data_IF_141870023786
#
_entry.id   IF_141870023786
#
_cell.length_a   1.000
_cell.length_b   1.000
_cell.length_c   1.000
_cell.angle_alpha   90.00
_cell.angle_beta   90.00
_cell.angle_gamma   90.00
#
_symmetry.space_group_name_H-M   'P 1'
#
loop_
_entity.id
_entity.type
_entity.pdbx_description
1 polymer ?
#
# COMPACT_ATOMS: atom_id res chain seq x y z
N UNK A 1 -11.87 -18.57 8.14
CA UNK A 1 -11.45 -18.51 6.40
C UNK A 1 -10.04 -18.63 6.49
N UNK A 2 -9.33 -19.71 5.17
CA UNK A 2 -7.85 -19.72 5.49
C UNK A 2 -7.57 -18.55 4.38
N UNK A 3 -6.78 -17.58 4.82
CA UNK A 3 -6.30 -16.44 3.97
C UNK A 3 -4.82 -16.43 3.90
N UNK A 4 -3.89 -16.59 2.74
CA UNK A 4 -2.58 -16.30 2.06
C UNK A 4 -2.11 -14.59 2.41
N UNK A 5 -1.23 -14.56 2.83
CA UNK A 5 -0.45 -13.31 2.66
C UNK A 5 1.05 -13.41 2.17
N UNK A 6 0.99 -12.57 1.58
CA UNK A 6 2.59 -11.63 1.28
C UNK A 6 2.59 -10.14 1.68
N UNK A 7 3.87 -10.12 1.96
CA UNK A 7 4.08 -8.98 2.86
C UNK A 7 3.90 -9.02 4.43
N UNK A 8 3.54 -10.28 4.88
CA UNK A 8 3.28 -10.63 5.93
C UNK A 8 4.08 -10.08 7.29
N UNK A 9 5.05 -9.60 6.69
CA UNK A 9 6.27 -8.88 7.63
C UNK A 9 6.15 -7.36 7.65
N UNK A 10 5.47 -6.95 6.59
CA UNK A 10 4.93 -5.22 6.86
C UNK A 10 4.43 -4.74 7.47
N UNK A 11 4.01 -3.22 7.77
CA UNK A 11 3.13 -2.92 8.58
C UNK A 11 1.67 -3.13 8.70
N UNK A 12 1.03 -3.44 7.21
CA UNK A 12 -0.32 -4.20 7.02
C UNK A 12 -0.41 -5.70 7.57
N UNK A 13 0.46 -5.89 7.12
CA UNK A 13 0.70 -7.68 6.78
C UNK A 13 0.64 -8.34 8.33
N UNK A 14 0.84 -7.65 9.04
CA UNK A 14 1.66 -7.85 10.71
C UNK A 14 0.27 -7.53 11.69
N UNK A 15 0.04 -6.22 10.97
CA UNK A 15 -1.68 -6.15 11.44
C UNK A 15 -3.23 -6.45 11.48
N UNK A 16 -2.74 -6.56 9.97
CA UNK A 16 -3.78 -8.27 9.86
C UNK A 16 -3.76 -9.41 9.43
N UNK A 17 -2.65 -9.68 10.11
CA UNK A 17 -2.15 -11.21 10.34
C UNK A 17 -2.62 -11.69 11.86
N UNK A 18 -2.52 -10.30 12.38
CA UNK A 18 -2.76 -10.37 14.43
C UNK A 18 -4.08 -10.33 14.38
N UNK A 19 -4.97 -9.53 13.54
CA UNK A 19 -6.31 -9.38 13.45
C UNK A 19 -7.11 -10.77 13.35
N UNK A 20 -6.78 -11.21 11.66
CA UNK A 20 -7.13 -12.44 11.73
C UNK A 20 -7.09 -13.30 11.99
N UNK A 21 -6.02 -13.50 13.15
CA UNK A 21 -5.81 -14.81 13.90
C UNK A 21 -6.29 -14.67 15.44
N UNK A 22 -7.23 -13.26 16.21
CA UNK A 22 -7.76 -13.33 16.73
C UNK A 22 -9.19 -13.15 16.36
N UNK A 23 -9.70 -13.48 15.51
CA UNK A 23 -10.85 -12.83 14.68
C UNK A 23 -11.16 -15.07 14.68
N UNK A 24 -10.64 -15.77 15.44
CA UNK A 24 -10.41 -16.82 14.75
C UNK A 24 -10.36 -17.80 13.35
N UNK A 25 -9.54 -16.88 12.48
CA UNK A 25 -9.43 -17.02 11.07
C UNK A 25 -7.79 -17.42 10.74
N UNK A 26 -7.61 -18.57 9.63
CA UNK A 26 -6.20 -19.03 9.85
C UNK A 26 -5.12 -17.79 8.81
N UNK A 27 -4.38 -17.32 9.26
CA UNK A 27 -2.86 -16.32 8.40
C UNK A 27 -2.16 -17.28 7.81
N UNK A 28 -2.13 -17.44 6.82
CA UNK A 28 -0.90 -18.27 6.21
C UNK A 28 -0.57 -17.28 5.53
N UNK A 29 1.51 -16.76 6.16
CA UNK A 29 2.14 -16.24 5.61
C UNK A 29 3.20 -16.67 4.73
N UNK A 30 2.74 -16.02 3.44
CA UNK A 30 3.79 -16.10 2.37
C UNK A 30 4.85 -15.51 2.25
N UNK A 31 6.41 -16.42 2.70
CA UNK A 31 7.66 -15.21 3.02
C UNK A 31 8.50 -15.62 1.81
N UNK A 32 9.48 -14.91 1.98
CA UNK A 32 10.70 -15.03 0.69
C UNK A 32 11.45 -16.27 1.33
N UNK A 33 12.00 -16.29 2.56
CA UNK A 33 12.78 -17.03 3.23
C UNK A 33 11.94 -18.18 4.12
N UNK A 34 12.64 -19.25 4.40
CA UNK A 34 11.96 -20.42 4.79
C UNK A 34 12.28 -20.25 6.58
N UNK A 35 11.85 -19.71 7.53
CA UNK A 35 12.50 -19.68 9.30
C UNK A 35 11.18 -20.55 9.81
N UNK A 36 10.51 -21.30 9.20
CA UNK A 36 9.09 -22.10 9.47
C UNK A 36 9.02 -23.34 7.99
N UNK A 37 9.27 -24.66 8.54
CA UNK A 37 9.34 -26.02 7.45
C UNK A 37 7.84 -25.83 6.83
N UNK A 38 6.58 -24.95 8.04
CA UNK A 38 5.29 -25.86 6.97
C UNK A 38 4.84 -24.08 6.48
N UNK A 39 5.80 -22.94 6.23
CA UNK A 39 5.24 -21.83 5.83
C UNK A 39 5.47 -21.69 4.67
N UNK A 40 4.82 -21.84 3.17
CA UNK A 40 4.56 -21.66 1.93
C UNK A 40 6.10 -20.82 2.05
N UNK A 41 6.85 -21.22 0.74
CA UNK A 41 8.16 -19.91 0.33
C UNK A 41 7.58 -19.99 -1.10
N UNK A 42 7.88 -18.49 -1.42
CA UNK A 42 7.88 -17.75 -2.73
C UNK A 42 9.42 -17.04 -3.12
N UNK A 43 9.40 -16.95 -4.84
CA UNK A 43 10.75 -16.04 -4.96
C UNK A 43 9.88 -15.21 -5.70
N UNK A 44 9.45 -14.06 -5.56
CA UNK A 44 8.83 -12.95 -6.23
C UNK A 44 9.35 -13.46 -7.76
N UNK A 45 10.28 -13.37 -8.63
CA UNK A 45 10.80 -13.47 -9.70
C UNK A 45 11.02 -14.19 -10.19
N UNK A 46 10.75 -15.78 -9.71
CA UNK A 46 10.63 -16.31 -10.32
C UNK A 46 9.73 -17.98 -9.89
N UNK A 47 9.05 -18.15 -8.63
CA UNK A 47 8.44 -19.23 -8.61
C UNK A 47 7.56 -19.12 -7.10
N UNK A 48 6.47 -20.14 -7.11
CA UNK A 48 5.63 -20.03 -5.83
C UNK A 48 5.95 -21.75 -5.37
N UNK A 49 6.94 -22.10 -4.43
CA UNK A 49 6.83 -23.03 -3.62
C UNK A 49 5.72 -23.62 -2.34
N UNK A 50 5.62 -24.87 -2.78
CA UNK A 50 4.78 -26.02 -1.25
C UNK A 50 3.75 -25.06 -0.83
N UNK A 51 3.28 -24.68 -2.42
CA UNK A 51 1.88 -23.87 -1.66
C UNK A 51 0.31 -24.63 -1.44
N UNK A 52 0.53 -25.81 -2.78
CA UNK A 52 0.09 -26.95 -2.60
C UNK A 52 -0.40 -27.56 -1.26
N UNK A 53 0.37 -27.85 -0.43
CA UNK A 53 0.28 -28.12 0.62
C UNK A 53 -0.47 -27.55 1.69
N UNK A 54 -0.83 -26.18 1.47
CA UNK A 54 -1.55 -25.21 2.52
C UNK A 54 -3.07 -25.80 2.02
N UNK A 55 -3.47 -26.61 0.92
CA UNK A 55 -4.77 -26.75 0.64
C UNK A 55 -5.72 -25.73 0.31
N UNK A 56 -6.74 -25.78 0.48
CA UNK A 56 -7.76 -24.50 0.30
C UNK A 56 -7.86 -23.72 0.80
N UNK A 57 -7.54 -22.30 0.09
CA UNK A 57 -7.00 -20.87 0.16
C UNK A 57 -8.80 -20.09 -0.25
N UNK A 58 -9.28 -19.54 1.03
CA UNK A 58 -10.64 -18.73 0.81
C UNK A 58 -10.15 -17.07 0.04
N UNK A 59 -8.66 -16.54 0.83
CA UNK A 59 -9.04 -15.73 0.01
C UNK A 59 -7.11 -15.39 -0.28
N UNK A 60 -6.08 -14.23 -0.78
CA UNK A 60 -5.07 -13.89 -1.23
C UNK A 60 -5.05 -12.49 -1.20
N UNK A 61 -4.20 -12.26 0.16
CA UNK A 61 -3.99 -10.53 0.10
C UNK A 61 -2.67 -10.36 -0.43
N UNK A 62 -2.35 -9.84 -1.54
CA UNK A 62 -1.05 -9.26 -1.90
C UNK A 62 -0.55 -7.91 -1.72
N UNK A 63 0.17 -8.25 0.00
CA UNK A 63 0.67 -6.73 0.06
C UNK A 63 2.31 -6.42 0.04
N UNK A 64 3.04 -7.40 -0.61
CA UNK A 64 4.61 -7.40 -0.93
C UNK A 64 4.85 -6.39 -1.92
N UNK A 65 5.99 -5.54 -1.34
CA UNK A 65 6.76 -4.70 -2.41
C UNK A 65 7.91 -4.17 -1.76
N UNK A 66 8.50 -3.69 -2.39
CA UNK A 66 9.54 -2.84 -1.95
C UNK A 66 9.70 -1.63 -1.39
N UNK A 67 9.85 -1.36 -0.41
CA UNK A 67 10.21 0.13 0.37
C UNK A 67 9.92 1.28 -0.53
N UNK A 68 9.33 2.16 -0.88
CA UNK A 68 9.67 2.96 -1.67
C UNK A 68 10.65 4.59 -0.78
N UNK A 69 10.26 4.46 0.04
CA UNK A 69 10.60 5.63 1.10
C UNK A 69 12.32 5.20 2.10
N UNK A 70 12.49 4.15 1.14
CA UNK A 70 14.28 4.17 1.90
C UNK A 70 15.28 4.22 0.55
N UNK A 71 15.90 5.24 1.46
CA UNK A 71 17.12 5.98 0.44
C UNK A 71 16.24 6.71 -0.96
N UNK A 72 17.14 6.97 -1.56
CA UNK A 72 17.04 8.19 -2.58
C UNK A 72 16.69 7.53 -3.93
N UNK A 73 15.84 7.68 -4.72
CA UNK A 73 15.46 7.13 -6.07
C UNK A 73 16.93 7.07 -7.11
N UNK A 74 17.36 5.96 -7.30
CA UNK A 74 18.20 5.86 -8.57
C UNK A 74 17.45 5.17 -9.57
N UNK A 75 17.85 4.73 -10.72
CA UNK A 75 17.08 4.11 -11.46
C UNK A 75 17.06 2.65 -11.37
N UNK A 76 18.03 2.19 -10.35
CA UNK A 76 18.14 0.79 -10.02
C UNK A 76 16.97 0.87 -8.86
N UNK A 77 16.92 1.40 -7.64
CA UNK A 77 15.83 1.64 -6.83
C UNK A 77 14.32 1.65 -7.44
N UNK A 78 14.11 2.45 -8.89
CA UNK A 78 12.99 2.38 -9.12
C UNK A 78 12.26 0.90 -10.02
N UNK A 79 13.59 0.63 -11.03
CA UNK A 79 13.26 -0.88 -11.30
C UNK A 79 12.94 -1.81 -10.64
N UNK A 80 13.66 -1.78 -9.08
CA UNK A 80 13.11 -2.43 -7.81
C UNK A 80 11.24 -2.66 -7.51
N UNK A 81 11.15 -1.20 -7.53
CA UNK A 81 10.13 -0.56 -6.81
C UNK A 81 9.21 -1.80 -7.95
N UNK A 82 9.32 -0.77 -8.82
CA UNK A 82 8.59 -1.61 -10.30
C UNK A 82 8.52 -3.32 -10.15
N UNK A 83 9.78 -3.93 -10.52
CA UNK A 83 9.48 -5.31 -10.65
C UNK A 83 9.06 -6.15 -9.25
N UNK A 84 9.28 -5.57 -7.99
CA UNK A 84 8.60 -6.21 -6.46
C UNK A 84 6.93 -6.37 -6.82
N UNK A 85 6.46 -5.26 -7.68
CA UNK A 85 5.27 -5.39 -7.50
C UNK A 85 5.11 -6.03 -8.69
N UNK A 86 5.02 -5.61 -9.82
CA UNK A 86 4.63 -6.12 -11.48
C UNK A 86 4.78 -7.38 -11.36
N UNK A 87 6.06 -8.17 -11.42
CA UNK A 87 6.34 -9.63 -11.15
C UNK A 87 5.36 -10.35 -10.42
N UNK A 88 5.95 -10.02 -9.01
CA UNK A 88 5.39 -10.77 -7.76
C UNK A 88 3.89 -10.86 -8.08
N UNK A 89 3.16 -9.92 -8.30
CA UNK A 89 1.38 -9.65 -8.73
C UNK A 89 0.77 -10.89 -9.76
N UNK A 90 2.16 -10.82 -10.89
CA UNK A 90 2.13 -11.52 -11.78
C UNK A 90 1.88 -12.91 -11.62
N UNK A 91 3.16 -13.09 -11.11
CA UNK A 91 3.44 -14.43 -10.68
C UNK A 91 2.24 -15.25 -9.67
N UNK A 92 2.04 -14.77 -9.05
CA UNK A 92 0.79 -14.87 -8.33
C UNK A 92 -0.70 -15.03 -9.08
N UNK A 93 -0.90 -13.95 -9.88
CA UNK A 93 -1.83 -14.13 -10.62
C UNK A 93 -2.20 -15.36 -11.76
N UNK A 94 -0.77 -15.41 -12.45
CA UNK A 94 -0.84 -16.92 -12.95
C UNK A 94 -0.95 -18.43 -12.32
N UNK A 95 -0.26 -18.33 -11.53
CA UNK A 95 -0.57 -19.47 -10.31
C UNK A 95 -1.94 -19.61 -10.20
N UNK A 96 -2.68 -18.70 -9.80
CA UNK A 96 -3.94 -19.34 -9.37
C UNK A 96 -4.87 -18.76 -10.19
N UNK A 97 -4.86 -18.21 -11.39
CA UNK A 97 -5.44 -18.71 -12.62
C UNK A 97 -5.54 -20.07 -13.26
N UNK A 98 -4.33 -20.51 -13.18
CA UNK A 98 -3.83 -22.08 -13.53
C UNK A 98 -4.03 -23.09 -12.39
N UNK A 99 -5.08 -22.64 -11.62
CA UNK A 99 -4.43 -23.63 -10.05
C UNK A 99 -6.35 -23.98 -10.00
N UNK A 100 -6.60 -25.63 -10.18
CA UNK A 100 -7.91 -26.40 -10.06
C UNK A 100 -8.14 -25.49 -8.75
N UNK A 101 -7.37 -25.37 -7.88
CA UNK A 101 -8.37 -24.45 -6.53
C UNK A 101 -7.96 -23.21 -6.48
N UNK A 102 -9.12 -22.52 -7.48
CA UNK A 102 -8.86 -20.69 -6.90
C UNK A 102 -9.40 -20.74 -5.32
N UNK A 103 -8.81 -19.32 -5.39
CA UNK A 103 -9.27 -18.43 -3.98
C UNK A 103 -10.31 -18.07 -4.76
N UNK A 104 -11.63 -17.57 -3.66
CA UNK A 104 -12.74 -17.07 -3.92
C UNK A 104 -12.27 -15.45 -4.33
N UNK A 105 -10.89 -14.98 -3.42
CA UNK A 105 -10.98 -13.27 -3.80
C UNK A 105 -9.35 -13.69 -3.90
N UNK A 106 -8.76 -12.48 -4.65
CA UNK A 106 -7.16 -11.60 -4.55
C UNK A 106 -7.97 -10.23 -3.89
N UNK A 107 -7.24 -9.68 -3.46
CA UNK A 107 -6.97 -8.39 -2.75
C UNK A 107 -5.41 -8.00 -2.76
N UNK A 108 -5.63 -7.36 -4.06
CA UNK A 108 -3.84 -7.14 -4.09
C UNK A 108 -3.82 -5.30 -4.05
N UNK A 109 -2.66 -5.07 -3.00
CA UNK A 109 -2.47 -3.87 -2.64
C UNK A 109 -1.96 -2.77 -4.33
N UNK A 110 -2.94 -1.42 -4.31
CA UNK A 110 -1.88 -0.56 -4.73
C UNK A 110 -2.03 1.15 -4.19
N UNK A 111 -1.99 1.79 -4.97
CA UNK A 111 -1.88 2.98 -4.26
C UNK A 111 -2.72 4.49 -5.14
N UNK A 112 -3.65 5.27 -4.22
CA UNK A 112 -3.83 6.57 -4.19
C UNK A 112 -2.55 7.61 -5.45
N UNK A 113 -1.38 6.78 -5.42
CA UNK A 113 -0.45 7.44 -6.67
C UNK A 113 -0.75 7.11 -7.39
N UNK A 114 -1.49 5.95 -7.94
CA UNK A 114 -2.49 5.94 -9.68
C UNK A 114 -2.83 7.46 -10.06
N UNK A 115 -3.24 8.16 -9.14
CA UNK A 115 -4.18 9.07 -9.58
C UNK A 115 -2.60 10.12 -9.93
N UNK A 116 -1.95 10.25 -9.57
CA UNK A 116 -0.48 11.26 -10.22
C UNK A 116 -0.85 12.32 -9.04
N UNK A 117 -0.16 13.79 -9.55
CA UNK A 117 -0.62 15.04 -9.18
C UNK A 117 -1.82 15.76 -9.43
N UNK A 118 -3.06 16.09 -8.86
CA UNK A 118 -4.45 16.32 -9.42
C UNK A 118 -4.61 17.61 -8.52
N UNK A 119 -3.92 18.13 -8.07
CA UNK A 119 -4.11 19.44 -7.23
C UNK A 119 -4.84 19.31 -6.40
N UNK A 120 -6.22 20.74 -6.56
CA UNK A 120 -7.31 20.30 -5.16
C UNK A 120 -8.61 19.57 -6.80
N UNK A 121 -8.28 18.75 -7.42
CA UNK A 121 -9.60 18.08 -8.44
C UNK A 121 -10.12 16.70 -7.15
N UNK A 122 -10.88 16.47 -6.93
CA UNK A 122 -11.64 15.11 -6.17
C UNK A 122 -11.45 14.35 -7.15
N UNK A 123 -11.03 12.74 -7.20
CA UNK A 123 -10.59 11.62 -7.59
C UNK A 123 -11.34 10.44 -6.78
N UNK A 124 -11.88 9.61 -7.56
CA UNK A 124 -12.82 8.44 -7.36
C UNK A 124 -11.91 7.28 -7.81
N UNK A 125 -12.90 5.80 -7.96
CA UNK A 125 -12.55 4.95 -8.51
C UNK A 125 -12.10 5.13 -10.18
N UNK A 126 -13.10 5.74 -10.60
CA UNK A 126 -13.35 6.02 -12.38
C UNK A 126 -12.58 7.00 -12.96
N UNK A 127 -11.76 7.63 -11.96
CA UNK A 127 -11.10 8.27 -12.32
C UNK A 127 -10.09 8.04 -13.10
N UNK A 128 -9.31 8.53 -14.46
CA UNK A 128 -8.12 7.97 -14.69
C UNK A 128 -6.92 7.68 -14.24
N UNK A 129 -6.15 7.02 -14.69
CA UNK A 129 -4.71 7.30 -13.96
C UNK A 129 -3.74 8.67 -14.18
N UNK A 130 -2.88 9.30 -13.49
CA UNK A 130 -2.03 10.49 -13.47
C UNK A 130 -0.59 10.21 -14.20
N UNK A 131 0.43 11.32 -14.17
CA UNK A 131 1.55 10.75 -14.75
C UNK A 131 2.75 10.81 -13.41
N UNK A 132 3.33 10.65 -14.13
CA UNK A 132 4.50 10.04 -13.03
C UNK A 132 4.74 8.63 -12.75
N UNK A 133 6.12 8.47 -12.20
CA UNK A 133 6.77 7.21 -11.83
C UNK A 133 5.47 6.44 -11.01
N UNK A 134 4.82 6.56 -10.13
CA UNK A 134 3.91 6.05 -9.44
C UNK A 134 2.93 5.71 -9.81
N UNK A 135 2.34 6.41 -10.57
CA UNK A 135 0.62 6.55 -11.53
C UNK A 135 1.16 5.10 -12.58
N UNK A 136 2.84 5.22 -13.12
CA UNK A 136 2.72 4.15 -13.80
C UNK A 136 3.27 2.85 -13.32
N UNK A 137 3.61 3.19 -12.43
CA UNK A 137 4.09 1.61 -11.24
C UNK A 137 2.35 1.21 -11.03
N UNK A 138 1.36 1.90 -10.93
CA UNK A 138 -0.28 1.59 -10.03
C UNK A 138 -0.70 0.78 -11.44
N UNK A 139 -0.40 1.25 -12.39
CA UNK A 139 -1.11 1.22 -13.87
C UNK A 139 -1.03 -0.59 -14.00
N UNK A 140 0.49 -0.22 -14.27
CA UNK A 140 1.29 -1.71 -14.06
C UNK A 140 1.30 -2.84 -13.39
N UNK A 141 1.01 -2.53 -11.85
CA UNK A 141 0.76 -3.35 -11.06
C UNK A 141 -0.62 -3.88 -11.04
N UNK A 142 -1.55 -3.24 -11.21
CA UNK A 142 -3.01 -3.31 -11.26
C UNK A 142 -3.20 -4.34 -12.98
N UNK A 143 -2.77 -3.94 -13.60
CA UNK A 143 -2.77 -4.99 -15.23
C UNK A 143 -2.06 -5.78 -14.59
N UNK A 144 -1.91 -6.13 -14.04
CA UNK A 144 -0.72 -7.73 -14.04
C UNK A 144 -2.14 -8.76 -12.84
N UNK A 145 -3.21 -8.10 -12.25
CA UNK A 145 -3.94 -8.90 -12.41
C UNK A 145 -5.04 -9.25 -13.26
N UNK A 146 -5.18 -8.95 -14.30
CA UNK A 146 -5.39 -9.01 -15.58
C UNK A 146 -6.36 -10.43 -15.61
N UNK A 147 -5.39 -11.87 -15.98
CA UNK A 147 -5.19 -12.91 -15.64
C UNK A 147 -6.55 -13.79 -15.10
N UNK A 148 -5.80 -13.19 -13.52
CA UNK A 148 -7.00 -13.63 -12.54
C UNK A 148 -8.38 -13.45 -12.74
N UNK A 149 -8.89 -12.24 -13.15
CA UNK A 149 -10.09 -11.78 -13.50
C UNK A 149 -10.30 -12.52 -14.99
N UNK A 150 -9.81 -12.09 -15.71
CA UNK A 150 -10.14 -13.09 -16.71
C UNK A 150 -10.31 -14.59 -16.51
N UNK A 151 -9.53 -15.28 -15.70
CA UNK A 151 -9.53 -16.75 -14.61
C UNK A 151 -11.20 -17.16 -14.12
N UNK A 152 -12.07 -15.60 -14.11
CA UNK A 152 -13.33 -15.82 -13.28
C UNK A 152 -12.94 -15.80 -11.13
N UNK A 153 -11.56 -15.19 -11.30
CA UNK A 153 -11.54 -14.95 -9.85
C UNK A 153 -11.71 -13.52 -9.60
N UNK A 154 -12.53 -13.13 -8.21
CA UNK A 154 -12.81 -11.95 -7.80
C UNK A 154 -11.53 -11.17 -7.31
N UNK A 155 -11.27 -9.92 -7.81
CA UNK A 155 -10.16 -9.01 -7.52
C UNK A 155 -10.41 -7.78 -6.96
N UNK A 156 -10.25 -7.56 -6.06
CA UNK A 156 -9.83 -6.46 -5.46
C UNK A 156 -8.43 -5.29 -5.75
N UNK A 157 -8.43 -4.22 -6.00
CA UNK A 157 -7.27 -3.41 -6.26
C UNK A 157 -7.46 -2.21 -5.28
N UNK A 158 -6.95 -2.64 -4.14
CA UNK A 158 -6.68 -1.70 -2.93
C UNK A 158 -6.11 -0.22 -3.46
N UNK A 159 -6.34 0.63 -3.80
CA UNK A 159 -5.59 1.95 -4.06
C UNK A 159 -5.35 2.63 -2.55
N UNK A 160 -4.53 2.31 -1.57
CA UNK A 160 -3.96 2.92 -0.46
C UNK A 160 -4.16 3.89 -0.39
N UNK A 161 -4.67 4.90 0.38
CA UNK A 161 -3.76 6.53 1.14
C UNK A 161 -2.72 5.92 1.88
N UNK A 162 -2.26 7.08 2.08
CA UNK A 162 -0.71 7.31 3.00
C UNK A 162 -1.39 6.40 4.13
N UNK A 163 -0.98 5.12 4.95
CA UNK A 163 -1.09 4.22 6.12
C UNK A 163 -0.62 4.99 7.24
N UNK A 164 -1.55 5.63 8.01
CA UNK A 164 -0.58 6.18 9.26
C UNK A 164 -0.65 4.71 10.71
N UNK A 165 0.13 5.07 11.40
CA UNK A 165 0.51 3.97 12.37
C UNK A 165 1.94 4.46 13.33
N UNK A 166 1.87 4.45 14.22
CA UNK A 166 3.17 5.03 15.35
C UNK A 166 3.98 3.82 15.13
N UNK A 167 3.51 2.69 14.40
CA UNK A 167 4.37 1.41 14.37
C UNK A 167 5.37 1.37 13.41
N UNK A 168 5.31 2.18 11.96
CA UNK A 168 5.98 2.48 11.46
C UNK A 168 5.06 3.10 10.20
N UNK A 169 5.68 3.25 8.77
CA UNK A 169 5.43 3.64 7.71
C UNK A 169 5.97 5.78 7.99
N UNK A 170 5.12 6.50 7.27
CA UNK A 170 5.27 7.72 7.09
C UNK A 170 5.18 8.67 8.44
N UNK A 171 4.17 7.97 9.35
CA UNK A 171 3.43 8.96 10.64
C UNK A 171 5.21 8.44 11.47
N UNK A 172 5.33 7.40 11.97
CA UNK A 172 6.90 7.18 12.21
C UNK A 172 7.70 7.99 12.24
N UNK A 173 8.03 8.16 11.03
CA UNK A 173 9.34 8.16 10.45
C UNK A 173 8.85 10.34 10.97
N UNK A 174 7.91 11.16 10.74
CA UNK A 174 7.45 12.29 11.34
C UNK A 174 7.61 12.66 12.60
N UNK A 175 6.87 11.68 13.22
CA UNK A 175 6.77 11.82 14.99
C UNK A 175 8.16 12.16 15.66
N UNK A 176 9.23 11.82 15.38
CA UNK A 176 10.54 12.65 15.97
C UNK A 176 11.33 14.15 15.80
N UNK A 177 10.72 14.14 14.17
CA UNK A 177 11.47 15.44 13.93
C UNK A 177 9.76 16.65 14.73
N UNK A 178 8.46 16.31 14.75
CA UNK A 178 7.38 17.05 15.55
C UNK A 178 7.83 17.43 16.93
N UNK A 179 8.14 15.93 17.64
CA UNK A 179 8.44 15.38 18.76
C UNK A 179 9.59 16.84 19.59
N UNK A 180 10.59 17.12 18.82
CA UNK A 180 11.21 18.10 18.85
C UNK A 180 11.11 19.37 18.66
N UNK A 181 10.04 19.47 18.44
CA UNK A 181 9.04 20.94 17.86
C UNK A 181 9.96 21.21 16.40
N UNK A 182 10.33 20.62 15.57
CA UNK A 182 11.08 20.45 14.09
C UNK A 182 10.13 20.29 13.32
N UNK A 183 8.98 20.07 13.57
CA UNK A 183 7.91 19.78 12.73
C UNK A 183 7.38 20.96 11.59
N UNK A 184 6.98 20.95 10.45
CA UNK A 184 7.05 22.10 9.94
C UNK A 184 6.27 21.80 8.40
N UNK A 185 5.11 22.73 7.76
CA UNK A 185 4.46 22.29 6.64
C UNK A 185 5.37 22.42 5.37
N UNK A 186 5.61 21.16 4.34
CA UNK A 186 6.33 20.63 3.26
C UNK A 186 5.64 21.76 1.98
N UNK A 187 6.75 22.60 1.54
CA UNK A 187 6.37 23.21 0.07
C UNK A 187 5.28 24.17 0.52
N UNK A 188 4.37 24.48 -0.69
CA UNK A 188 3.12 25.50 -0.41
C UNK A 188 2.51 25.15 1.47
N UNK A 189 2.08 23.75 1.77
CA UNK A 189 1.32 23.11 2.28
C UNK A 189 -0.14 23.22 1.82
N UNK A 190 -0.25 23.32 0.46
CA UNK A 190 -1.95 23.09 -0.29
C UNK A 190 -1.61 21.42 -0.32
N UNK A 191 -1.23 20.85 -0.85
CA UNK A 191 -0.98 19.91 -1.49
C UNK A 191 -1.98 18.62 -0.56
N UNK A 192 -2.86 17.88 -1.35
CA UNK A 192 -3.44 17.08 -0.69
C UNK A 192 -3.43 16.13 0.01
N UNK A 193 -3.08 15.56 0.87
CA UNK A 193 -2.67 13.82 1.64
C UNK A 193 -4.33 13.08 2.06
N UNK A 194 -4.44 12.36 1.14
CA UNK A 194 -4.94 11.07 1.54
C UNK A 194 -4.67 9.86 2.41
N UNK A 195 -5.45 9.67 3.65
CA UNK A 195 -4.77 9.18 4.62
C UNK A 195 -5.81 7.64 5.04
N UNK A 196 -5.39 6.73 5.50
CA UNK A 196 -6.09 5.81 6.72
C UNK A 196 -5.52 5.24 7.87
N UNK A 197 -6.20 5.59 8.97
CA UNK A 197 -5.16 4.74 9.79
C UNK A 197 -5.07 2.93 9.62
N UNK A 198 -3.77 2.54 10.03
CA UNK A 198 -4.08 1.20 10.13
C UNK A 198 -4.69 0.31 10.43
N UNK A 199 -6.01 0.77 11.60
CA UNK A 199 -6.65 -0.51 12.17
C UNK A 199 -8.16 -0.14 11.19
N UNK A 200 -8.06 1.10 10.74
CA UNK A 200 -9.14 1.07 9.64
C UNK A 200 -9.04 0.09 8.08
N UNK A 201 -7.29 0.52 8.04
CA UNK A 201 -7.30 -0.46 6.45
C UNK A 201 -7.58 -1.70 6.53
N UNK A 202 -6.84 -2.14 7.96
CA UNK A 202 -7.07 -3.77 8.46
C UNK A 202 -8.76 -3.82 8.15
N UNK A 203 -9.49 -3.12 8.82
CA UNK A 203 -10.88 -3.10 8.95
C UNK A 203 -11.65 -3.45 7.42
N UNK A 204 -11.09 -2.42 6.41
CA UNK A 204 -11.48 -2.43 5.44
C UNK A 204 -11.39 -3.93 4.71
N UNK A 205 -9.99 -4.04 4.73
CA UNK A 205 -9.52 -5.61 4.34
C UNK A 205 -10.38 -6.18 4.75
N UNK A 206 -10.57 -6.82 6.13
CA UNK A 206 -11.58 -7.67 6.67
C UNK A 206 -13.12 -7.42 5.63
N UNK A 207 -13.70 -5.88 5.79
CA UNK A 207 -14.88 -5.89 5.18
C UNK A 207 -15.04 -6.72 3.77
N UNK A 208 -14.07 -6.19 2.63
CA UNK A 208 -14.00 -6.64 1.11
C UNK A 208 -13.76 -8.16 1.30
N UNK A 209 -13.80 -8.59 2.02
CA UNK A 209 -12.98 -9.95 2.52
C UNK A 209 -14.55 -10.70 2.39
N UNK A 210 -15.41 -10.08 3.17
CA UNK A 210 -16.75 -10.83 3.41
C UNK A 210 -17.90 -10.07 2.38
N UNK A 211 -17.80 -9.03 1.74
CA UNK A 211 -18.49 -8.11 0.73
C UNK A 211 -18.23 -8.78 -0.70
N UNK A 212 -19.23 -9.43 -1.11
CA UNK A 212 -19.30 -9.93 -2.42
C UNK A 212 -19.52 -8.97 -3.38
N UNK A 213 -19.96 -7.31 -3.29
CA UNK A 213 -20.71 -7.21 -4.10
C UNK A 213 -19.32 -6.11 -4.94
N UNK A 214 -18.58 -5.82 -4.01
CA UNK A 214 -17.44 -4.71 -4.17
C UNK A 214 -16.19 -5.73 -5.20
N UNK A 215 -15.74 -5.43 -5.96
CA UNK A 215 -14.79 -6.04 -6.92
C UNK A 215 -14.16 -4.73 -7.91
N UNK A 216 -12.60 -4.62 -8.34
CA UNK A 216 -11.97 -3.86 -9.14
C UNK A 216 -11.57 -3.15 -7.98
N UNK A 217 -11.02 -1.64 -8.55
CA UNK A 217 -10.20 -0.67 -7.69
C UNK A 217 -11.35 -0.40 -6.90
N UNK A 218 -10.72 -0.19 -5.34
CA UNK A 218 -11.16 0.11 -4.36
C UNK A 218 -10.60 1.41 -3.31
N UNK A 219 -10.78 2.34 -2.78
CA UNK A 219 -9.96 3.75 -2.39
C UNK A 219 -9.89 2.99 -0.96
N UNK A 220 -9.09 2.88 -0.57
CA UNK A 220 -8.40 3.03 1.33
C UNK A 220 -8.16 4.12 2.17
N UNK A 221 -9.21 5.21 1.79
CA UNK A 221 -8.78 6.14 2.83
C UNK A 221 -9.66 6.89 3.49
N UNK A 222 -9.77 7.73 4.43
CA UNK A 222 -10.82 8.70 4.94
C UNK A 222 -11.37 9.49 4.53
N UNK A 223 -12.57 9.43 4.57
CA UNK A 223 -13.36 10.44 3.52
C UNK A 223 -13.19 11.95 3.88
N UNK A 224 -12.02 12.39 4.57
CA UNK A 224 -11.64 13.80 4.80
C UNK A 224 -10.16 13.85 4.34
N UNK A 225 -9.92 13.65 3.22
CA UNK A 225 -8.52 14.37 3.04
C UNK A 225 -8.26 15.57 3.47
N UNK A 226 -7.33 15.72 4.12
CA UNK A 226 -6.82 17.08 4.11
C UNK A 226 -5.19 17.33 3.61
N UNK A 227 -5.13 18.94 3.74
CA UNK A 227 -4.00 19.53 2.79
C UNK A 227 -2.79 19.54 3.61
N UNK A 228 -1.64 19.48 3.64
CA UNK A 228 -0.41 19.43 4.17
C UNK A 228 -0.25 20.30 5.35
N UNK A 229 -0.64 21.71 5.27
CA UNK A 229 -1.10 22.79 5.82
C UNK A 229 -1.63 22.17 7.05
N UNK A 230 -3.21 21.89 7.02
CA UNK A 230 -3.67 21.11 7.92
C UNK A 230 -3.33 20.03 9.06
N UNK A 231 -2.81 18.66 8.10
CA UNK A 231 -2.56 17.51 8.75
C UNK A 231 -1.36 18.16 9.79
N UNK A 232 -0.48 18.96 9.29
CA UNK A 232 0.65 19.40 10.12
C UNK A 232 0.13 20.14 11.18
N UNK A 233 -0.10 21.13 11.50
CA UNK A 233 -1.33 21.59 12.51
C UNK A 233 -2.20 20.74 13.52
N UNK A 234 -3.03 19.46 12.64
CA UNK A 234 -3.11 18.69 13.68
C UNK A 234 -2.76 17.90 14.59
N UNK A 235 -1.25 17.47 13.67
CA UNK A 235 -0.23 16.53 14.40
C UNK A 235 0.65 17.33 15.33
N UNK A 236 1.05 18.76 15.00
CA UNK A 236 1.60 20.00 15.79
C UNK A 236 0.58 19.64 17.25
N UNK A 237 -0.73 19.92 17.22
CA UNK A 237 -1.75 20.18 17.91
C UNK A 237 -1.43 18.54 19.18
N UNK A 238 -1.68 17.63 18.46
CA UNK A 238 -2.04 16.12 19.16
C UNK A 238 -0.84 16.10 19.98
N UNK A 239 0.12 16.42 19.26
CA UNK A 239 1.93 16.33 20.40
C UNK A 239 2.10 17.42 21.07
N UNK A 240 0.95 18.82 21.66
CA UNK A 240 1.51 19.76 22.22
C UNK A 240 3.34 20.13 21.72
N UNK A 241 2.58 20.52 20.26
CA UNK A 241 4.56 20.62 19.80
C UNK A 241 4.29 21.75 18.55
N UNK A 242 4.72 23.05 18.90
CA UNK A 242 4.96 23.99 17.52
C UNK A 242 5.19 23.50 16.76
N UNK A 243 5.04 24.10 15.23
CA UNK A 243 4.96 23.83 13.61
C UNK A 243 5.43 25.06 12.82
N UNK A 244 6.10 25.89 13.20
CA UNK A 244 6.90 26.47 12.86
C UNK A 244 8.04 26.52 11.89
N UNK A 245 8.13 26.12 11.78
CA UNK A 245 9.88 25.74 10.93
C UNK A 245 8.81 24.77 9.77
N UNK A 246 9.04 25.51 8.51
CA UNK A 246 8.16 25.53 6.85
C UNK A 246 9.49 24.71 6.60
N UNK A 247 9.70 23.38 5.73
CA UNK A 247 10.41 22.35 4.92
C UNK A 247 10.26 22.88 3.30
N UNK A 248 11.09 24.01 2.68
CA UNK A 248 10.94 24.48 1.44
C UNK A 248 10.93 23.16 0.57
N UNK A 249 10.18 23.51 -0.72
CA UNK A 249 10.42 22.16 -1.72
C UNK A 249 11.53 22.13 -2.30
N UNK A 250 12.55 23.26 -2.30
CA UNK A 250 13.96 22.96 -2.60
C UNK A 250 15.07 22.32 -1.60
N UNK A 251 14.53 22.23 -0.28
CA UNK A 251 15.35 21.29 0.86
C UNK A 251 14.53 19.85 0.87
N UNK A 252 13.33 19.96 0.47
CA UNK A 252 12.85 18.46 0.27
C UNK A 252 13.55 17.62 -0.64
N UNK A 253 13.50 18.77 -2.33
CA UNK A 253 14.03 17.77 -3.25
C UNK A 253 15.69 17.70 -3.07
N UNK A 254 16.94 18.46 -2.32
CA UNK A 254 18.63 18.15 -2.63
C UNK A 254 17.91 16.74 -1.45
N UNK A 255 17.16 16.67 0.00
CA UNK A 255 17.31 15.38 0.37
C UNK A 255 16.78 14.40 -0.39
N UNK A 256 15.84 14.41 -1.25
CA UNK A 256 15.15 13.19 -1.41
C UNK A 256 14.76 12.90 -3.02
N UNK A 257 15.20 14.28 -3.65
CA UNK A 257 15.08 14.18 -4.79
C UNK A 257 13.83 14.04 -5.49
N UNK A 258 13.77 13.44 -6.50
CA UNK A 258 12.67 12.78 -7.72
C UNK A 258 11.48 12.55 -6.35
N UNK A 259 11.97 11.68 -5.45
CA UNK A 259 10.96 11.03 -4.14
C UNK A 259 10.35 12.38 -3.80
N UNK A 260 10.48 13.26 -3.30
CA UNK A 260 10.19 14.69 -3.14
C UNK A 260 9.06 14.88 -3.34
N UNK A 261 8.99 15.32 -5.00
CA UNK A 261 7.60 15.29 -5.81
C UNK A 261 6.65 14.59 -5.92
N UNK A 262 7.08 12.99 -5.68
CA UNK A 262 6.15 11.75 -6.28
C UNK A 262 5.32 11.75 -4.54
N UNK A 263 6.11 11.66 -3.47
CA UNK A 263 5.35 11.55 -2.09
C UNK A 263 5.16 12.48 -1.20
N UNK A 264 5.29 13.57 -1.07
CA UNK A 264 5.68 15.11 -0.51
C UNK A 264 4.91 16.05 -0.84
N UNK A 265 5.42 16.36 -2.37
CA UNK A 265 4.49 17.53 -2.98
C UNK A 265 3.37 17.46 -3.54
N UNK A 266 3.01 16.04 -4.61
CA UNK A 266 2.18 15.59 -4.80
C UNK A 266 0.73 15.56 -4.21
N UNK A 267 -0.47 16.11 -4.86
CA UNK A 267 -1.80 16.15 -4.52
C UNK A 267 -2.86 15.18 -4.72
N UNK A 268 -3.09 14.80 -3.64
CA UNK A 268 -4.15 13.47 -4.18
C UNK A 268 -5.07 13.68 -3.09
N UNK A 269 -6.47 14.36 -3.24
CA UNK A 269 -7.47 14.53 -2.92
C UNK A 269 -8.69 13.28 -3.68
N UNK A 270 -8.64 11.95 -2.91
CA UNK A 270 -9.38 11.02 -2.61
C UNK A 270 -10.60 10.75 -1.76
#
# INVERSE_FOLDING_TARGET
>A
MKVLITGSSGLIGTALSKSLTAGGHSAIRLQRQNNDPDSPVWDPENCLKDLARVGEIYAVVHLAGENIADGRWSKTKKNRILNSRVKGTKLLAEYFANSNQKPRLIISASAVGFYGDRGAEIVDEDSKAGNGFLANVCVQWEDALKVAVEAGIRVIKVRFGTVLSKKGGALKKMLLPFKLGLGGVFGSGEQYMSWVSIDDAVAMIQYVMTNDSLQGPVNFVTPNALNNRKFTKSLGQVLSRPTIFPLPSFAAHIALGEMANELLLSSNRV
#
